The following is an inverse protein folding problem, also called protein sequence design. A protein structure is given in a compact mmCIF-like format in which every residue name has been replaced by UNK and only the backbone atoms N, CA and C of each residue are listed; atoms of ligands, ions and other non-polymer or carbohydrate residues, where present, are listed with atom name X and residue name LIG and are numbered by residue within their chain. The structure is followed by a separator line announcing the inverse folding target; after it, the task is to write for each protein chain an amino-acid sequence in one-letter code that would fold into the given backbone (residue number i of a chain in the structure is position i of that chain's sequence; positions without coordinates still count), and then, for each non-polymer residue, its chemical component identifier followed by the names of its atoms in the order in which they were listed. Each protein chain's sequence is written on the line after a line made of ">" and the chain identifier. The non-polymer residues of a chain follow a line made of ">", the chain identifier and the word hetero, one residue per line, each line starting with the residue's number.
data_IF_328338260835
#
_entry.id   IF_328338260835
#
_cell.length_a   1.000
_cell.length_b   1.000
_cell.length_c   1.000
_cell.angle_alpha   90.00
_cell.angle_beta   90.00
_cell.angle_gamma   90.00
#
_symmetry.space_group_name_H-M   'P 1'
#
loop_
_entity.id
_entity.type
_entity.pdbx_description
1 polymer ?
#
# COMPACT_ATOMS: atom_id res chain seq x y z
N UNK A 1 7.17 -17.36 -8.37
CA UNK A 1 6.48 -16.82 -8.68
C UNK A 1 6.40 -15.75 -9.39
N UNK A 2 5.32 -15.29 -11.02
CA UNK A 2 5.18 -14.06 -11.71
C UNK A 2 4.76 -13.11 -11.01
N UNK A 3 5.31 -11.66 -11.42
CA UNK A 3 4.28 -10.70 -10.84
C UNK A 3 3.23 -10.13 -11.63
N UNK A 4 2.14 -9.86 -10.62
CA UNK A 4 1.17 -9.38 -11.89
C UNK A 4 0.84 -7.54 -11.35
N UNK A 5 0.76 -7.17 -12.16
CA UNK A 5 0.17 -4.99 -12.26
C UNK A 5 -1.54 -5.23 -12.54
N UNK A 6 -2.46 -4.42 -11.78
CA UNK A 6 -3.41 -3.98 -11.67
C UNK A 6 -3.79 -2.89 -11.48
N UNK A 7 -4.66 -2.43 -12.89
CA UNK A 7 -5.33 -1.15 -12.38
C UNK A 7 -6.23 -1.26 -12.12
N UNK A 8 -7.51 -0.66 -11.35
CA UNK A 8 -8.92 -0.57 -11.05
C UNK A 8 -9.28 0.53 -11.24
N UNK A 9 -10.77 1.13 -11.25
CA UNK A 9 -11.59 1.91 -10.93
C UNK A 9 -12.28 2.00 -9.67
N UNK A 10 -11.94 3.25 -8.81
CA UNK A 10 -12.65 3.50 -7.34
C UNK A 10 -14.25 3.00 -7.41
N UNK A 11 -15.18 3.16 -8.90
CA UNK A 11 -16.49 2.97 -8.49
C UNK A 11 -16.70 2.46 -9.54
N UNK A 12 -16.26 1.25 -9.77
CA UNK A 12 -16.72 0.31 -10.82
C UNK A 12 -17.31 -1.06 -10.23
N UNK A 13 -18.67 -1.17 -11.09
CA UNK A 13 -19.50 -2.51 -10.34
C UNK A 13 -18.58 -3.57 -10.28
N UNK A 14 -18.06 -3.68 -10.97
CA UNK A 14 -16.99 -5.22 -10.81
C UNK A 14 -16.33 -5.24 -9.65
N UNK A 15 -15.97 -4.48 -8.44
CA UNK A 15 -15.49 -4.71 -7.38
C UNK A 15 -16.07 -4.34 -6.40
N UNK A 16 -16.67 -5.56 -5.56
CA UNK A 16 -17.09 -5.01 -4.71
C UNK A 16 -16.70 -4.72 -3.44
N UNK A 17 -15.54 -4.52 -3.13
CA UNK A 17 -14.99 -3.63 -1.74
C UNK A 17 -13.27 -3.72 -1.91
N UNK A 18 -13.26 -2.31 -1.59
CA UNK A 18 -11.64 -2.22 -1.14
C UNK A 18 -11.31 -2.56 0.33
N UNK A 19 -10.27 -3.14 0.69
CA UNK A 19 -10.52 -3.35 2.55
C UNK A 19 -8.42 -3.26 2.39
N UNK A 20 -8.36 -2.67 3.18
CA UNK A 20 -6.73 -2.01 3.83
C UNK A 20 -6.05 -3.24 4.93
N UNK A 21 -5.38 -4.28 4.24
CA UNK A 21 -4.97 -5.31 5.00
C UNK A 21 -3.55 -4.75 5.56
N UNK A 22 -2.83 -3.79 5.18
CA UNK A 22 -1.80 -3.56 6.22
C UNK A 22 -1.40 -1.91 5.66
N UNK A 23 -0.95 -1.04 5.94
CA UNK A 23 -0.25 0.31 6.20
C UNK A 23 1.61 0.14 5.55
N UNK A 24 2.10 0.33 4.89
CA UNK A 24 3.68 0.24 4.27
C UNK A 24 4.15 1.95 4.47
N UNK A 25 5.58 1.45 4.97
CA UNK A 25 6.17 2.59 5.07
C UNK A 25 6.69 3.02 3.93
N UNK A 26 6.44 4.19 3.36
CA UNK A 26 6.75 4.18 1.52
C UNK A 26 7.22 6.15 1.76
N UNK A 27 8.11 6.19 1.29
CA UNK A 27 8.65 7.66 1.04
C UNK A 27 8.73 8.19 0.19
N UNK A 28 7.72 7.40 -1.50
CA UNK A 28 7.53 8.56 -2.51
C UNK A 28 5.66 7.72 -2.66
N UNK A 29 4.89 8.29 -3.59
CA UNK A 29 3.68 8.23 -3.72
C UNK A 29 4.08 7.20 -4.90
N UNK A 30 4.89 7.12 -6.04
CA UNK A 30 4.68 6.31 -6.96
C UNK A 30 5.72 5.28 -6.58
N UNK A 31 5.54 4.04 -6.89
CA UNK A 31 6.27 3.06 -6.25
C UNK A 31 6.90 2.02 -7.40
N UNK A 32 7.00 2.41 -8.54
CA UNK A 32 7.61 1.92 -9.44
C UNK A 32 9.37 1.31 -9.17
N UNK A 33 10.03 1.78 -8.78
CA UNK A 33 11.17 0.95 -8.62
C UNK A 33 10.71 -0.36 -7.95
N UNK A 34 9.82 -0.94 -7.05
CA UNK A 34 9.73 -2.02 -6.84
C UNK A 34 9.18 -3.31 -8.15
N UNK A 35 9.07 -2.47 -9.54
CA UNK A 35 9.37 -3.48 -10.67
C UNK A 35 10.72 -4.44 -10.68
N UNK A 36 11.74 -3.61 -10.47
CA UNK A 36 12.95 -3.91 -10.61
C UNK A 36 13.44 -4.53 -9.50
N UNK A 37 12.74 -4.43 -8.22
CA UNK A 37 13.26 -5.23 -7.10
C UNK A 37 12.26 -6.50 -7.23
N UNK A 38 13.13 -7.29 -6.51
CA UNK A 38 12.65 -8.91 -6.06
C UNK A 38 12.85 -9.34 -4.67
N UNK A 39 12.58 -10.56 -4.15
CA UNK A 39 12.99 -10.96 -2.72
C UNK A 39 12.58 -10.15 -1.80
N UNK A 40 14.08 -10.03 -0.75
CA UNK A 40 13.89 -9.46 0.42
C UNK A 40 13.95 -7.56 0.14
N UNK A 41 14.90 -7.75 -1.17
CA UNK A 41 14.49 -5.98 -1.29
C UNK A 41 13.52 -5.37 -1.74
N UNK A 42 12.30 -5.54 -2.19
CA UNK A 42 11.07 -6.07 -2.22
C UNK A 42 10.21 -5.26 -1.44
N UNK A 43 10.52 -5.85 -0.36
CA UNK A 43 9.76 -6.20 1.41
C UNK A 43 9.77 -4.60 1.58
N UNK A 44 8.10 -3.90 1.88
CA UNK A 44 7.87 -3.20 2.23
C UNK A 44 7.99 -3.07 3.63
N UNK A 45 8.68 -2.65 4.77
CA UNK A 45 8.26 -2.52 6.27
C UNK A 45 6.61 -1.91 6.26
N UNK A 46 6.53 -2.55 7.42
CA UNK A 46 4.96 -1.54 7.96
C UNK A 46 5.08 -0.35 9.01
N UNK A 47 4.18 0.29 8.71
CA UNK A 47 3.79 1.81 9.35
C UNK A 47 3.09 1.11 10.73
N UNK A 48 4.32 0.60 12.31
CA UNK A 48 3.79 0.26 13.26
C UNK A 48 2.90 1.99 13.84
N UNK A 49 1.98 2.42 14.13
CA UNK A 49 1.01 3.60 14.49
C UNK A 49 1.93 4.50 15.67
N UNK A 50 3.23 4.50 15.80
CA UNK A 50 3.98 5.40 16.96
C UNK A 50 3.98 6.81 16.28
N UNK A 51 2.78 7.42 16.20
CA UNK A 51 2.23 8.75 15.62
C UNK A 51 1.10 9.11 15.84
N UNK A 52 -0.02 8.45 15.86
CA UNK A 52 -1.32 8.00 15.68
C UNK A 52 -2.13 8.47 17.27
N UNK A 53 -1.83 9.03 17.87
CA UNK A 53 -1.98 10.12 18.78
C UNK A 53 -2.23 11.41 19.08
N UNK A 54 -2.87 12.03 18.72
CA UNK A 54 -3.11 13.48 18.08
C UNK A 54 -3.85 13.81 17.33
N UNK A 55 -5.21 13.62 17.26
CA UNK A 55 -6.15 13.82 16.59
C UNK A 55 -7.28 14.16 17.59
N UNK A 56 -7.65 15.32 18.07
CA UNK A 56 -8.33 16.24 18.90
C UNK A 56 -9.36 15.99 18.68
N UNK A 57 -10.25 15.67 19.83
CA UNK A 57 -12.02 15.61 20.01
C UNK A 57 -11.86 17.17 19.32
N UNK A 58 -13.13 17.05 18.50
CA UNK A 58 -13.60 18.42 18.33
C UNK A 58 -14.62 17.76 17.30
#
# INVERSE_FOLDING_TARGET
>A
GEGVERTFQTYSPLIASIEVKRKGDVRRAKLYYLRARSGKSARIREKTGAGEEGGSEE
#
